data_IF_181505526243
#
_entry.id   IF_181505526243
#
_cell.length_a   1.000
_cell.length_b   1.000
_cell.length_c   1.000
_cell.angle_alpha   90.00
_cell.angle_beta   90.00
_cell.angle_gamma   90.00
#
_symmetry.space_group_name_H-M   'P 1'
#
loop_
_entity.id
_entity.type
_entity.pdbx_description
1 polymer ?
#
# COMPACT_ATOMS: atom_id res chain seq x y z
N UNK A 1 -1.94 4.15 7.42
CA UNK A 1 -1.68 5.79 7.20
C UNK A 1 -0.83 6.14 6.29
N UNK A 2 -0.65 7.22 5.61
CA UNK A 2 0.72 7.44 4.96
C UNK A 2 1.10 8.63 5.44
N UNK A 3 2.27 8.38 4.94
CA UNK A 3 3.42 8.75 5.24
C UNK A 3 3.52 10.41 4.61
N UNK A 4 3.07 11.91 4.96
CA UNK A 4 3.34 13.06 4.24
C UNK A 4 2.84 12.91 2.83
N UNK A 5 1.59 12.20 2.09
CA UNK A 5 1.40 12.23 0.79
C UNK A 5 1.51 13.63 -0.06
N UNK A 6 1.79 13.34 -1.27
CA UNK A 6 1.79 14.82 -2.18
C UNK A 6 2.64 16.23 -1.48
N UNK A 7 3.46 15.60 -0.52
CA UNK A 7 4.22 16.72 -0.29
C UNK A 7 4.05 17.80 0.50
N UNK A 8 3.08 16.99 1.24
CA UNK A 8 2.40 18.06 2.62
C UNK A 8 2.39 17.51 3.40
N UNK A 9 2.80 17.69 4.64
CA UNK A 9 3.48 17.80 6.13
C UNK A 9 2.17 17.45 6.43
N UNK A 10 1.79 16.14 7.13
CA UNK A 10 0.62 15.54 8.07
C UNK A 10 1.29 14.79 9.19
N UNK A 11 0.27 14.67 10.01
CA UNK A 11 0.72 14.38 11.17
C UNK A 11 1.56 12.62 11.22
N UNK A 12 2.67 12.80 12.01
CA UNK A 12 3.24 11.41 11.74
C UNK A 12 2.25 10.40 11.75
N UNK A 13 2.33 9.21 10.50
CA UNK A 13 2.04 8.12 10.69
C UNK A 13 1.37 6.70 11.86
N UNK A 14 2.77 7.18 12.60
CA UNK A 14 2.96 6.28 13.81
C UNK A 14 2.43 6.40 14.80
N UNK A 15 1.43 7.70 14.91
CA UNK A 15 1.09 8.63 16.08
C UNK A 15 -0.28 8.21 15.34
N UNK A 16 -0.57 8.54 13.98
CA UNK A 16 -2.28 8.57 13.94
C UNK A 16 -2.65 7.52 13.67
N UNK A 17 -1.68 5.86 12.88
CA UNK A 17 -2.03 4.93 13.48
C UNK A 17 -2.24 4.40 14.85
N UNK A 18 -1.51 5.09 16.01
CA UNK A 18 -1.97 4.15 17.24
C UNK A 18 -3.35 4.67 17.72
N UNK A 19 -4.03 6.05 17.15
CA UNK A 19 -4.76 6.55 17.50
C UNK A 19 -6.31 6.34 16.80
N UNK A 20 -5.99 5.56 15.54
CA UNK A 20 -7.14 4.57 14.57
C UNK A 20 -7.11 3.55 15.80
N UNK A 21 -6.32 2.96 15.63
CA UNK A 21 -6.14 1.75 16.22
C UNK A 21 -6.39 1.15 17.76
N UNK A 22 -6.70 2.17 18.40
CA UNK A 22 -6.68 2.78 19.74
C UNK A 22 -8.61 2.94 20.12
N UNK A 23 -8.32 3.77 18.54
CA UNK A 23 -10.53 4.17 19.22
C UNK A 23 -11.23 3.12 18.38
N UNK A 24 -10.57 2.32 17.01
CA UNK A 24 -11.42 1.65 16.46
C UNK A 24 -11.15 -0.11 17.32
N UNK A 25 -10.05 -0.31 17.68
CA UNK A 25 -9.83 -1.48 17.85
C UNK A 25 -9.33 -2.57 16.86
N UNK A 26 -8.85 -2.07 15.39
CA UNK A 26 -8.76 -2.53 14.51
C UNK A 26 -7.08 -2.62 13.87
N UNK A 27 -6.45 -3.49 13.80
CA UNK A 27 -5.45 -3.45 13.80
C UNK A 27 -4.82 -1.82 12.22
N UNK A 28 -4.18 -0.99 12.52
CA UNK A 28 -3.77 -0.37 11.35
C UNK A 28 -2.58 -0.45 11.07
N UNK A 29 -2.12 -0.23 9.57
CA UNK A 29 -1.12 -0.45 8.57
C UNK A 29 -0.54 1.41 8.58
N UNK A 30 1.13 1.59 9.16
CA UNK A 30 1.03 2.74 8.58
C UNK A 30 2.25 2.89 7.96
N UNK A 31 2.42 3.48 6.67
CA UNK A 31 3.58 3.90 6.14
C UNK A 31 4.60 4.84 6.21
N UNK A 32 5.84 3.78 5.91
CA UNK A 32 7.58 5.40 5.96
C UNK A 32 7.91 5.55 5.07
N UNK A 33 8.18 6.38 4.55
CA UNK A 33 8.97 6.85 3.22
C UNK A 33 10.53 6.93 3.34
N UNK A 34 11.15 6.22 2.32
CA UNK A 34 12.87 5.93 2.39
C UNK A 34 13.08 7.25 2.13
N UNK A 35 12.44 8.44 1.05
CA UNK A 35 12.77 9.20 0.22
C UNK A 35 13.34 10.16 1.69
N UNK A 36 12.36 10.45 2.21
CA UNK A 36 11.74 11.74 3.74
C UNK A 36 13.20 11.11 5.04
N UNK A 37 13.84 9.86 4.71
CA UNK A 37 14.08 9.53 5.89
C UNK A 37 15.20 8.88 6.08
N UNK A 38 16.12 9.33 7.10
CA UNK A 38 17.29 8.49 7.23
C UNK A 38 17.23 6.90 7.58
N UNK A 39 18.02 6.08 7.61
CA UNK A 39 17.82 5.14 8.62
C UNK A 39 18.02 4.93 10.16
N UNK A 40 18.59 6.34 10.77
CA UNK A 40 18.57 6.02 12.46
C UNK A 40 16.84 6.94 12.55
N UNK A 41 16.51 7.50 11.69
CA UNK A 41 15.17 7.85 12.04
C UNK A 41 13.35 6.83 11.74
N UNK A 42 14.42 5.76 10.67
CA UNK A 42 13.48 4.53 10.10
C UNK A 42 13.75 3.83 11.82
N UNK A 43 14.59 3.58 11.74
CA UNK A 43 14.66 2.83 13.30
C UNK A 43 13.93 3.40 14.60
N UNK A 44 14.48 4.60 14.42
CA UNK A 44 13.73 5.49 16.28
C UNK A 44 11.95 5.55 16.27
N UNK A 45 11.41 5.47 14.95
CA UNK A 45 10.09 5.38 14.41
C UNK A 45 9.81 4.11 14.61
N UNK A 46 10.40 3.03 13.80
CA UNK A 46 9.98 1.62 14.41
C UNK A 46 10.03 1.17 15.94
N UNK A 47 10.90 1.64 16.69
CA UNK A 47 10.80 1.31 18.01
C UNK A 47 9.86 2.33 18.40
N UNK A 48 9.44 3.43 18.40
CA UNK A 48 8.31 4.21 18.81
C UNK A 48 7.17 2.91 18.42
N UNK A 49 6.69 2.72 17.42
CA UNK A 49 5.63 1.92 16.80
C UNK A 49 5.41 0.88 17.64
N UNK A 50 6.65 -0.42 17.53
CA UNK A 50 6.35 -1.36 18.31
C UNK A 50 5.77 -1.06 20.05
N UNK A 51 6.84 -0.31 20.46
CA UNK A 51 6.01 0.19 21.97
C UNK A 51 5.00 0.74 22.26
N UNK A 52 3.78 0.76 21.05
CA UNK A 52 2.66 1.44 21.00
C UNK A 52 1.81 0.48 20.24
N UNK A 53 2.63 -1.24 20.30
CA UNK A 53 1.60 -2.08 19.64
C UNK A 53 1.33 -1.92 18.34
N UNK A 54 1.56 -1.33 17.50
CA UNK A 54 1.70 -1.26 16.34
C UNK A 54 2.39 -2.23 15.80
N UNK A 55 2.43 -2.92 14.41
CA UNK A 55 2.85 -3.79 14.42
C UNK A 55 3.49 -4.28 12.55
N UNK A 56 2.06 -3.35 12.07
CA UNK A 56 2.16 -3.39 10.75
C UNK A 56 2.58 -2.40 9.47
N UNK A 57 3.48 -2.42 9.29
CA UNK A 57 4.58 -1.24 8.48
C UNK A 57 4.58 -1.51 6.78
N UNK A 58 4.43 -0.62 6.24
CA UNK A 58 4.39 -0.46 4.83
C UNK A 58 5.80 0.42 4.02
N UNK A 59 6.74 -0.13 3.59
CA UNK A 59 7.45 1.20 3.29
C UNK A 59 7.57 1.46 1.69
N UNK A 60 7.75 2.78 1.43
CA UNK A 60 7.13 3.21 0.33
C UNK A 60 8.31 4.17 -0.05
N UNK A 61 8.59 4.43 -1.34
CA UNK A 61 9.87 5.07 -1.79
C UNK A 61 9.63 6.69 -1.40
N UNK A 62 8.58 7.47 -1.60
CA UNK A 62 7.92 8.54 -1.58
C UNK A 62 7.98 9.29 -2.75
N UNK A 63 7.23 10.21 -2.93
CA UNK A 63 7.00 11.26 -4.16
C UNK A 63 8.01 12.04 -4.26
N UNK A 64 9.43 12.83 -3.41
CA UNK A 64 10.65 13.37 -3.40
C UNK A 64 11.50 12.89 -3.88
N UNK A 65 12.44 13.15 -4.94
CA UNK A 65 13.51 12.53 -5.52
C UNK A 65 14.42 13.16 -4.44
N UNK A 66 15.10 12.13 -3.87
CA UNK A 66 16.04 12.23 -2.90
C UNK A 66 17.19 11.37 -2.97
N UNK A 67 18.35 11.44 -2.11
CA UNK A 67 19.19 10.37 -1.58
C UNK A 67 18.63 9.05 -0.87
N UNK A 68 17.56 9.05 -1.51
CA UNK A 68 16.79 7.25 -0.93
C UNK A 68 17.97 6.58 -0.40
N UNK A 69 17.39 5.83 0.87
CA UNK A 69 17.77 4.13 1.27
C UNK A 69 16.44 3.43 0.36
N UNK A 70 17.06 2.85 -0.20
CA UNK A 70 16.10 1.81 -1.34
C UNK A 70 15.67 1.00 -0.56
N UNK A 71 14.32 1.06 -0.81
CA UNK A 71 13.06 0.18 0.14
C UNK A 71 13.95 -1.15 0.58
N UNK A 72 14.62 -1.96 -0.58
CA UNK A 72 15.23 -3.59 -0.11
C UNK A 72 15.92 -3.38 0.77
N UNK A 73 16.99 -2.16 0.94
CA UNK A 73 17.69 -2.18 2.25
C UNK A 73 17.10 -2.12 3.49
N UNK A 74 15.76 -1.05 3.57
CA UNK A 74 14.85 -0.88 4.62
C UNK A 74 14.08 -2.31 5.28
N UNK A 75 13.57 -3.28 3.94
CA UNK A 75 13.10 -4.25 4.10
C UNK A 75 14.03 -5.18 5.12
N UNK A 76 15.22 -5.68 4.37
CA UNK A 76 16.45 -6.00 5.30
C UNK A 76 16.58 -5.77 6.43
N UNK A 77 16.74 -4.25 6.51
CA UNK A 77 16.94 -3.96 8.03
C UNK A 77 15.74 -4.14 9.22
N UNK A 78 14.34 -4.05 8.53
CA UNK A 78 13.27 -4.51 9.65
C UNK A 78 13.52 -6.11 10.15
N UNK A 79 13.74 -7.08 9.31
CA UNK A 79 13.87 -7.97 9.29
C UNK A 79 14.96 -8.59 10.33
N UNK A 80 16.05 -7.65 10.22
CA UNK A 80 17.11 -7.93 10.99
C UNK A 80 16.41 -7.31 12.56
N UNK A 81 16.13 -6.19 12.84
CA UNK A 81 15.55 -5.90 13.61
C UNK A 81 14.13 -7.34 14.68
N UNK A 82 13.25 -7.72 13.51
CA UNK A 82 12.44 -8.97 14.13
C UNK A 82 13.65 -10.11 14.69
N UNK A 83 14.59 -9.95 14.51
CA UNK A 83 16.03 -10.88 14.88
C UNK A 83 16.39 -10.12 16.23
N UNK A 84 16.28 -9.11 16.47
CA UNK A 84 16.84 -8.70 17.59
C UNK A 84 18.28 -7.87 17.58
N UNK A 85 18.50 -7.61 15.93
CA UNK A 85 19.53 -6.57 15.54
C UNK A 85 19.13 -5.19 15.16
N UNK A 86 20.59 -3.87 15.25
CA UNK A 86 20.11 -2.96 15.19
C UNK A 86 20.31 -2.52 13.60
N UNK A 87 20.75 -1.16 13.42
CA UNK A 87 21.64 -0.70 12.17
C UNK A 87 23.05 -1.38 12.26
N UNK A 88 23.30 -1.67 13.06
CA UNK A 88 24.89 -1.65 12.73
C UNK A 88 25.23 -3.43 13.25
N UNK A 89 24.10 -4.71 12.97
CA UNK A 89 23.79 -5.23 13.39
C UNK A 89 24.42 -5.97 14.75
N UNK A 90 23.94 -5.18 16.07
CA UNK A 90 24.40 -5.34 17.09
C UNK A 90 23.32 -5.81 17.63
N UNK A 91 23.50 -6.89 18.89
CA UNK A 91 22.41 -7.70 19.72
C UNK A 91 21.73 -6.18 20.32
N UNK A 92 20.61 -6.23 20.36
CA UNK A 92 19.00 -5.40 21.39
C UNK A 92 18.99 -6.05 22.21
N UNK A 93 17.92 -5.80 23.42
CA UNK A 93 17.56 -6.63 24.06
C UNK A 93 16.23 -7.27 24.09
N UNK A 94 15.99 -6.67 23.16
CA UNK A 94 14.63 -7.32 22.32
C UNK A 94 14.44 -7.38 20.75
N UNK A 95 13.56 -8.03 20.17
CA UNK A 95 13.42 -8.03 19.17
C UNK A 95 12.03 -7.86 18.88
N UNK A 96 12.18 -7.23 17.65
CA UNK A 96 10.36 -6.59 17.09
C UNK A 96 9.56 -7.35 16.25
N UNK A 97 8.73 -7.13 15.97
CA UNK A 97 7.88 -8.20 15.33
C UNK A 97 6.76 -7.39 14.32
N UNK A 98 7.33 -6.91 13.43
CA UNK A 98 6.86 -6.34 12.88
C UNK A 98 6.36 -7.09 10.81
N UNK A 99 5.13 -7.06 10.28
CA UNK A 99 4.86 -7.67 9.76
C UNK A 99 5.43 -6.43 8.24
N UNK A 100 6.04 -7.06 7.46
CA UNK A 100 6.76 -5.94 6.80
C UNK A 100 5.85 -5.88 5.22
N UNK A 101 5.09 -4.96 5.15
CA UNK A 101 4.89 -4.84 3.46
C UNK A 101 5.83 -3.62 2.88
N UNK A 102 5.76 -3.76 1.63
CA UNK A 102 6.37 -2.93 0.47
C UNK A 102 4.87 -2.71 -0.41
N UNK A 103 5.37 -1.76 -1.65
CA UNK A 103 4.30 -1.76 -2.61
C UNK A 103 4.67 -2.11 -4.12
N UNK A 104 3.41 -2.31 -4.92
CA UNK A 104 3.79 -2.77 -6.43
C UNK A 104 2.48 -1.69 -7.40
N UNK A 105 3.39 -1.03 -8.10
CA UNK A 105 2.80 -0.22 -9.23
C UNK A 105 2.99 -0.98 -10.49
N UNK A 106 1.86 -1.06 -11.06
CA UNK A 106 2.11 -1.88 -12.36
C UNK A 106 1.30 -0.71 -13.69
N UNK A 107 1.31 0.34 -13.23
CA UNK A 107 0.85 1.55 -14.23
C UNK A 107 2.13 1.83 -15.11
N UNK A 108 3.22 1.64 -14.43
CA UNK A 108 4.69 2.27 -15.16
C UNK A 108 5.42 1.02 -15.60
N UNK A 109 6.73 0.98 -15.76
CA UNK A 109 7.92 -0.40 -16.63
C UNK A 109 7.68 -1.40 -15.97
N UNK A 110 6.61 -2.45 -16.66
CA UNK A 110 6.28 -3.72 -16.09
C UNK A 110 7.25 -4.16 -15.96
N UNK A 111 8.72 -4.27 -16.84
CA UNK A 111 10.13 -5.33 -16.81
C UNK A 111 10.74 -4.95 -15.49
N UNK A 112 10.87 -3.55 -15.10
CA UNK A 112 11.39 -3.44 -14.17
C UNK A 112 10.74 -3.33 -12.71
N UNK A 113 9.17 -3.51 -12.58
CA UNK A 113 8.44 -3.63 -11.42
C UNK A 113 8.30 -5.10 -11.02
N UNK A 114 8.38 -6.07 -12.51
CA UNK A 114 8.43 -7.92 -12.41
C UNK A 114 9.94 -8.04 -11.31
N UNK A 115 11.00 -6.73 -11.81
CA UNK A 115 12.36 -7.56 -11.15
C UNK A 115 12.16 -6.96 -9.90
N UNK A 116 11.89 -5.70 -9.49
CA UNK A 116 11.51 -5.15 -8.05
C UNK A 116 10.85 -5.91 -7.10
N UNK A 117 9.57 -6.14 -7.66
CA UNK A 117 9.19 -7.41 -6.98
C UNK A 117 9.67 -8.51 -6.50
N UNK A 118 10.24 -9.05 -7.03
CA UNK A 118 10.98 -10.09 -6.74
C UNK A 118 12.25 -9.90 -5.99
N UNK A 119 12.69 -8.62 -5.89
CA UNK A 119 13.92 -8.01 -5.13
C UNK A 119 13.34 -7.56 -3.76
N UNK A 120 11.73 -7.15 -3.64
CA UNK A 120 11.35 -7.07 -2.41
C UNK A 120 11.16 -8.28 -1.91
N UNK A 121 10.62 -9.44 -2.18
CA UNK A 121 9.92 -10.42 -1.75
C UNK A 121 11.33 -10.85 -1.03
N UNK A 122 12.80 -11.33 -1.71
CA UNK A 122 13.84 -11.47 -1.43
C UNK A 122 14.37 -10.92 -0.09
N UNK A 123 14.31 -9.50 -0.31
CA UNK A 123 14.63 -8.40 1.12
C UNK A 123 13.77 -8.47 2.00
N UNK A 124 12.49 -9.79 2.47
CA UNK A 124 11.56 -9.86 3.32
C UNK A 124 10.43 -9.05 3.46
N UNK A 125 9.82 -9.01 2.12
CA UNK A 125 8.21 -8.03 1.76
C UNK A 125 7.48 -9.53 2.41
N UNK A 126 6.37 -9.34 3.57
CA UNK A 126 5.35 -10.41 3.99
C UNK A 126 4.20 -10.24 2.97
N UNK A 127 3.98 -8.89 3.02
CA UNK A 127 2.83 -8.53 1.93
C UNK A 127 2.88 -7.67 1.23
N UNK A 128 2.32 -7.29 -0.20
CA UNK A 128 2.03 -6.07 -1.12
C UNK A 128 0.69 -4.96 -0.84
N UNK A 129 1.30 -3.62 -0.66
CA UNK A 129 0.19 -2.81 -1.36
C UNK A 129 0.07 -2.62 -2.78
N UNK A 130 -0.62 -2.97 -3.67
CA UNK A 130 -0.77 -2.33 -4.92
C UNK A 130 -1.49 -1.04 -5.69
N UNK A 131 -0.83 -0.41 -6.25
CA UNK A 131 -1.50 0.47 -6.59
C UNK A 131 -3.15 -0.09 -7.23
N UNK A 132 -4.28 1.44 -7.04
CA UNK A 132 -5.44 0.77 -7.71
C UNK A 132 -5.15 0.49 -9.34
N UNK A 133 -5.95 -0.51 -9.77
CA UNK A 133 -6.44 -0.45 -10.92
C UNK A 133 -8.03 -0.56 -11.20
N UNK A 134 -8.38 0.01 -12.69
CA UNK A 134 -8.88 -0.16 -13.30
C UNK A 134 -9.33 -1.47 -14.03
N UNK A 135 -8.38 -1.78 -14.80
CA UNK A 135 -8.30 -2.77 -16.24
C UNK A 135 -7.46 -4.25 -14.90
N UNK A 136 -8.38 -4.51 -14.99
CA UNK A 136 -8.21 -6.41 -14.09
C UNK A 136 -7.62 -7.16 -15.03
N UNK A 137 -8.01 -7.19 -16.33
CA UNK A 137 -6.93 -7.45 -16.96
C UNK A 137 -5.69 -7.70 -17.25
N UNK A 138 -4.90 -6.11 -16.81
CA UNK A 138 -3.44 -5.77 -16.68
C UNK A 138 -3.23 -6.32 -15.46
N UNK A 139 -4.35 -6.62 -14.51
CA UNK A 139 -3.84 -7.17 -13.16
C UNK A 139 -2.96 -8.20 -13.40
N UNK A 140 -3.75 -9.22 -13.56
CA UNK A 140 -3.59 -11.22 -14.48
C UNK A 140 -2.43 -10.78 -15.28
N UNK A 141 -2.54 -10.08 -16.41
CA UNK A 141 -1.14 -10.42 -16.61
C UNK A 141 -0.20 -9.66 -16.45
N UNK A 142 0.22 -8.94 -15.48
CA UNK A 142 0.90 -8.80 -14.76
C UNK A 142 1.38 -10.13 -13.84
N UNK A 143 0.66 -10.64 -13.12
CA UNK A 143 1.00 -11.76 -12.15
C UNK A 143 1.44 -13.00 -13.02
N UNK A 144 0.72 -13.32 -14.11
CA UNK A 144 1.18 -13.99 -15.17
C UNK A 144 3.02 -13.90 -16.17
N UNK A 145 3.02 -12.40 -16.37
CA UNK A 145 4.68 -12.17 -16.55
C UNK A 145 5.27 -12.47 -15.31
N UNK A 146 5.10 -11.97 -14.13
CA UNK A 146 6.10 -12.40 -13.36
C UNK A 146 6.38 -13.91 -13.39
N UNK A 147 5.47 -14.77 -13.16
CA UNK A 147 5.29 -16.24 -12.99
C UNK A 147 6.69 -16.84 -14.33
N UNK A 148 6.01 -15.84 -15.39
CA UNK A 148 6.74 -16.42 -16.63
C UNK A 148 8.27 -15.98 -16.63
N UNK A 149 8.96 -14.08 -15.53
CA UNK A 149 10.47 -13.69 -15.84
C UNK A 149 10.86 -14.63 -14.81
N UNK A 150 10.18 -14.71 -13.55
CA UNK A 150 10.76 -15.36 -12.06
C UNK A 150 10.88 -16.77 -11.97
N UNK A 151 9.91 -17.74 -12.54
CA UNK A 151 9.76 -19.17 -12.46
C UNK A 151 8.68 -19.43 -11.31
N UNK A 152 7.92 -18.62 -10.67
CA UNK A 152 7.83 -18.83 -9.34
C UNK A 152 6.38 -17.58 -9.41
N UNK A 153 5.55 -17.79 -8.68
CA UNK A 153 4.18 -17.40 -8.38
C UNK A 153 4.62 -16.20 -7.22
N UNK A 154 3.95 -15.39 -6.90
CA UNK A 154 3.88 -14.42 -5.69
C UNK A 154 3.52 -15.11 -4.08
N UNK A 155 3.91 -15.58 -3.18
CA UNK A 155 3.34 -16.67 -2.40
C UNK A 155 2.64 -15.79 -1.49
N UNK A 156 3.42 -14.19 -1.57
CA UNK A 156 2.74 -13.22 -0.39
C UNK A 156 1.33 -12.65 -0.41
N UNK A 157 0.40 -12.62 0.53
CA UNK A 157 -0.75 -11.66 0.27
C UNK A 157 -0.35 -10.41 -0.62
N UNK A 158 -1.26 -10.06 -1.65
CA UNK A 158 -1.10 -8.63 -2.36
C UNK A 158 -2.61 -8.09 -2.18
N UNK A 159 -3.01 -6.92 -1.48
CA UNK A 159 -3.98 -6.18 -0.94
C UNK A 159 -3.84 -5.29 -2.17
N UNK A 160 -4.78 -5.53 -2.83
CA UNK A 160 -5.23 -4.65 -4.50
C UNK A 160 -6.15 -3.85 -4.22
N UNK A 161 -5.57 -2.09 -4.76
CA UNK A 161 -6.21 -1.06 -4.45
C UNK A 161 -7.62 -0.86 -5.39
N UNK A 162 -8.54 -0.43 -4.62
CA UNK A 162 -9.92 -0.02 -5.58
C UNK A 162 -10.14 0.94 -5.05
N UNK A 163 -9.86 1.99 -5.94
CA UNK A 163 -10.78 3.45 -6.09
C UNK A 163 -12.03 3.83 -6.02
N UNK A 164 -12.72 3.92 -5.45
CA UNK A 164 -13.73 4.59 -5.40
C UNK A 164 -13.49 6.14 -6.00
N UNK A 165 -14.88 6.47 -7.14
CA UNK A 165 -14.95 7.31 -8.12
C UNK A 165 -15.85 8.27 -8.17
N UNK A 166 -16.25 9.69 -8.06
CA UNK A 166 -17.03 10.74 -7.84
C UNK A 166 -17.12 11.27 -8.99
N UNK A 167 -18.02 12.06 -9.41
CA UNK A 167 -17.99 13.43 -10.22
C UNK A 167 -17.04 14.28 -9.98
N UNK A 168 -16.22 14.45 -10.63
CA UNK A 168 -14.94 15.67 -10.13
C UNK A 168 -13.78 14.91 -9.13
N UNK A 169 -13.98 14.17 -8.69
CA UNK A 169 -12.94 12.92 -7.83
C UNK A 169 -11.87 13.21 -8.68
N UNK A 170 -10.64 13.00 -7.97
CA UNK A 170 -9.23 12.97 -8.62
C UNK A 170 -8.95 11.26 -9.08
N UNK A 171 -8.09 10.77 -9.44
CA UNK A 171 -7.36 9.81 -9.24
C UNK A 171 -6.12 9.06 -9.39
N UNK A 172 -5.53 8.48 -8.34
CA UNK A 172 -3.74 7.77 -8.48
C UNK A 172 -3.36 7.10 -9.71
N UNK A 173 -4.61 6.87 -10.76
CA UNK A 173 -4.28 6.14 -12.27
C UNK A 173 -4.85 6.78 -13.03
N UNK A 174 -4.96 6.60 -14.70
CA UNK A 174 -4.97 6.67 -15.47
C UNK A 174 -6.61 5.72 -15.24
N UNK A 175 -7.93 7.25 -15.49
CA UNK A 175 -9.25 6.32 -15.50
C UNK A 175 -9.34 5.82 -17.18
N UNK A 176 -10.29 4.35 -17.45
CA UNK A 176 -10.39 4.29 -18.74
C UNK A 176 -11.71 4.75 -18.76
N UNK A 177 -11.73 5.50 -20.24
CA UNK A 177 -12.68 5.86 -21.13
C UNK A 177 -14.30 5.72 -20.85
N UNK A 178 -14.53 4.43 -21.04
CA UNK A 178 -15.64 3.62 -20.48
C UNK A 178 -15.40 4.20 -19.15
N UNK A 179 -15.07 4.34 -18.65
CA UNK A 179 -15.53 4.10 -16.62
C UNK A 179 -15.60 5.63 -16.87
N UNK A 180 -15.03 6.58 -17.35
CA UNK A 180 -15.78 8.35 -17.48
C UNK A 180 -16.83 8.52 -18.06
N UNK A 181 -17.01 7.56 -18.85
CA UNK A 181 -18.52 7.73 -19.40
C UNK A 181 -19.43 7.07 -18.77
N UNK A 182 -19.05 6.21 -18.08
CA UNK A 182 -20.02 5.67 -16.74
C UNK A 182 -20.35 6.74 -15.74
N UNK A 183 -19.73 7.31 -15.28
CA UNK A 183 -19.40 8.73 -14.84
C UNK A 183 -20.57 9.57 -14.92
N UNK A 184 -20.11 10.48 -15.69
CA UNK A 184 -20.97 11.72 -17.17
C UNK A 184 -22.18 11.20 -17.47
N UNK A 185 -22.47 9.67 -17.44
CA UNK A 185 -24.09 9.31 -17.73
C UNK A 185 -24.44 9.37 -16.30
N UNK A 186 -23.88 9.18 -15.05
CA UNK A 186 -24.80 9.50 -13.69
C UNK A 186 -24.77 7.94 -12.90
N UNK A 187 -23.37 6.61 -13.74
CA UNK A 187 -23.37 5.69 -12.53
C UNK A 187 -22.74 5.97 -11.80
N UNK A 188 -23.26 5.75 -10.24
CA UNK A 188 -22.70 5.84 -9.19
C UNK A 188 -21.23 5.09 -9.44
N UNK A 189 -20.54 6.08 -8.38
CA UNK A 189 -18.93 5.77 -8.39
C UNK A 189 -19.33 4.43 -7.15
N UNK A 190 -19.95 4.34 -6.44
CA UNK A 190 -20.25 2.72 -5.49
C UNK A 190 -20.16 1.51 -6.31
N UNK A 191 -21.28 1.67 -7.58
CA UNK A 191 -21.75 0.49 -8.79
C UNK A 191 -20.34 0.10 -9.26
N UNK A 192 -19.58 1.30 -9.63
CA UNK A 192 -18.67 1.29 -10.31
C UNK A 192 -17.18 0.59 -9.88
N UNK A 193 -17.35 0.84 -8.47
CA UNK A 193 -16.05 -0.14 -7.36
C UNK A 193 -16.86 -1.19 -7.14
N UNK A 194 -17.88 -1.67 -6.89
CA UNK A 194 -18.82 -3.00 -7.15
C UNK A 194 -18.32 -3.84 -8.84
N UNK A 195 -18.55 -2.94 -9.85
CA UNK A 195 -18.05 -4.25 -10.92
C UNK A 195 -16.62 -4.45 -11.10
N UNK A 196 -15.58 -3.25 -10.75
CA UNK A 196 -14.27 -3.67 -10.78
C UNK A 196 -13.72 -4.63 -9.54
N UNK A 197 -14.86 -4.80 -8.21
CA UNK A 197 -14.54 -5.71 -7.06
C UNK A 197 -15.11 -7.35 -7.78
N UNK A 198 -15.89 -7.46 -8.53
CA UNK A 198 -16.67 -8.49 -9.15
C UNK A 198 -15.88 -8.92 -10.12
N UNK A 199 -14.85 -7.93 -10.98
CA UNK A 199 -14.24 -9.19 -11.80
C UNK A 199 -12.89 -9.37 -11.51
N UNK A 200 -12.67 -8.45 -10.32
CA UNK A 200 -11.00 -9.00 -9.33
C UNK A 200 -11.82 -10.63 -8.54
N UNK A 201 -12.92 -10.67 -8.51
CA UNK A 201 -13.39 -11.75 -7.97
C UNK A 201 -13.56 -13.26 -8.80
N UNK A 202 -14.00 -12.77 -10.44
CA UNK A 202 -13.99 -13.76 -11.45
C UNK A 202 -12.39 -14.25 -11.68
N UNK A 203 -11.24 -13.77 -10.93
CA UNK A 203 -9.98 -14.16 -11.22
C UNK A 203 -9.58 -14.68 -9.92
N UNK A 204 -10.42 -14.80 -9.00
CA UNK A 204 -10.07 -15.38 -7.45
C UNK A 204 -9.21 -14.49 -6.83
N UNK A 205 -9.08 -12.99 -7.59
CA UNK A 205 -8.37 -12.00 -6.23
C UNK A 205 -9.37 -11.41 -5.46
N UNK A 206 -8.90 -11.33 -4.01
CA UNK A 206 -10.26 -11.32 -2.68
C UNK A 206 -9.50 -10.52 -2.18
N UNK A 207 -8.56 -10.06 -1.67
CA UNK A 207 -8.01 -9.83 -1.23
C UNK A 207 -7.51 -7.99 -1.49
N UNK A 208 -8.29 -6.99 -0.50
CA UNK A 208 -8.27 -5.41 -1.32
C UNK A 208 -8.20 -4.24 -0.29
N UNK A 209 -7.70 -3.40 -0.64
CA UNK A 209 -7.95 -1.86 0.26
C UNK A 209 -8.50 -0.63 -1.00
N UNK A 210 -9.47 -0.56 0.22
CA UNK A 210 -10.15 0.87 -0.47
C UNK A 210 -9.87 2.06 -0.49
N UNK A 211 -9.73 2.93 -1.36
CA UNK A 211 -9.52 4.24 -1.14
C UNK A 211 -10.65 5.07 -1.88
N UNK A 212 -11.40 6.23 -0.57
CA UNK A 212 -12.41 6.34 -1.24
C UNK A 212 -12.15 7.61 -1.73
N UNK A 213 -13.08 8.02 -2.69
CA UNK A 213 -13.43 9.30 -3.42
C UNK A 213 -12.42 10.41 -3.01
N UNK A 214 -11.77 11.37 -3.55
CA UNK A 214 -10.99 12.35 -3.30
C UNK A 214 -11.19 13.91 -4.06
N UNK A 215 -11.35 14.54 -3.40
CA UNK A 215 -11.22 15.75 -4.06
C UNK A 215 -10.04 16.89 -4.38
N UNK A 216 -9.93 18.31 -5.29
CA UNK A 216 -8.63 18.50 -5.16
C UNK A 216 -8.79 19.86 -3.44
N UNK A 217 -10.20 19.84 -2.60
CA UNK A 217 -10.60 20.29 -1.78
C UNK A 217 -9.93 20.39 -0.54
N UNK A 218 -9.03 18.47 -0.82
CA UNK A 218 -8.84 17.23 0.25
C UNK A 218 -9.75 16.49 0.93
N UNK A 219 -11.44 17.10 0.76
CA UNK A 219 -12.29 15.90 1.27
C UNK A 219 -12.46 14.81 0.36
N UNK A 220 -12.71 14.15 1.53
CA UNK A 220 -12.78 12.80 1.00
C UNK A 220 -14.11 11.54 1.99
N UNK A 221 -14.13 10.81 0.79
CA UNK A 221 -15.88 10.60 0.65
C UNK A 221 -15.61 9.22 1.51
N UNK A 222 -15.71 8.86 3.16
CA UNK A 222 -16.03 7.67 3.39
C UNK A 222 -16.67 7.30 4.08
N UNK A 223 -17.98 8.14 3.72
CA UNK A 223 -19.14 7.70 4.31
C UNK A 223 -19.69 6.30 2.93
N UNK A 224 -19.22 6.72 1.43
CA UNK A 224 -19.59 5.87 0.62
C UNK A 224 -18.55 4.59 0.47
N UNK A 225 -17.80 5.06 1.09
CA UNK A 225 -16.75 3.77 1.36
C UNK A 225 -16.98 2.93 2.26
N UNK A 226 -18.14 3.53 3.62
CA UNK A 226 -17.94 2.44 4.38
C UNK A 226 -19.22 1.95 4.49
N UNK A 227 -20.01 2.25 2.71
CA UNK A 227 -21.28 1.64 2.62
C UNK A 227 -20.88 0.42 1.97
N UNK A 228 -19.33 0.12 0.90
CA UNK A 228 -18.65 -0.28 0.23
C UNK A 228 -18.81 -1.44 1.01
N UNK A 229 -17.84 -1.10 1.94
CA UNK A 229 -17.24 -2.26 3.42
C UNK A 229 -18.60 -3.34 3.96
N UNK A 230 -19.45 -2.42 4.11
CA UNK A 230 -20.28 -3.15 4.54
C UNK A 230 -21.52 -3.73 3.72
N UNK A 231 -21.68 -3.85 2.71
CA UNK A 231 -22.15 -4.41 1.64
C UNK A 231 -21.25 -5.94 0.98
N UNK A 232 -19.81 -6.20 1.34
CA UNK A 232 -18.98 -7.00 1.05
C UNK A 232 -18.91 -7.96 2.51
N UNK A 233 -19.06 -7.46 3.38
CA UNK A 233 -19.43 -7.99 4.70
C UNK A 233 -20.51 -8.74 5.27
#
# INVERSE_FOLDING_TARGET
VSYNPGTSVKMNPVFASFWIQKITNIPSIFTLSTNDLNIQAIEGLLLGAQSLGLNNVVFVMGDLPSRAISTTKVLEFTKKMNQGLDINNDKVSYATSFCIGSTIDISKDWDHEIVLTKRKIDSGSDFFIAQAQFDIARVVRFLESYRNVTGTHIDIPILWGVQMLAKGSGSFTNIPDNIKFDLENGKPGFDIALDIIDQYFSYGITSFYLLPSFFKTGRRDYLSAGKLISTLT
#
